data_IF_227909442378
#
_entry.id   IF_227909442378
#
_cell.length_a   1.000
_cell.length_b   1.000
_cell.length_c   1.000
_cell.angle_alpha   90.00
_cell.angle_beta   90.00
_cell.angle_gamma   90.00
#
_symmetry.space_group_name_H-M   'P 1'
#
loop_
_entity.id
_entity.type
_entity.pdbx_description
1 polymer ?
#
# COMPACT_ATOMS: atom_id res chain seq x y z
N UNK A 1 -5.63 4.06 35.33
CA UNK A 1 -6.54 2.95 34.88
C UNK A 1 -5.29 2.50 33.69
N UNK A 2 -4.85 1.38 34.12
CA UNK A 2 -4.11 0.23 32.92
C UNK A 2 -4.23 0.54 31.45
N UNK A 3 -5.68 0.50 30.98
CA UNK A 3 -5.56 0.42 29.51
C UNK A 3 -5.81 1.62 28.62
N UNK A 4 -5.99 2.90 29.57
CA UNK A 4 -5.36 3.72 29.21
C UNK A 4 -4.15 4.33 28.48
N UNK A 5 -3.19 3.53 29.81
CA UNK A 5 -1.63 3.71 29.20
C UNK A 5 -1.10 2.99 27.99
N UNK A 6 -1.68 1.62 28.05
CA UNK A 6 -1.69 0.60 26.99
C UNK A 6 -2.59 1.39 25.89
N UNK A 7 -3.07 2.11 25.64
CA UNK A 7 -3.90 2.61 24.56
C UNK A 7 -2.77 3.95 23.92
N UNK A 8 -2.42 4.71 24.93
CA UNK A 8 -1.73 6.01 24.64
C UNK A 8 -0.15 5.21 24.22
N UNK A 9 0.20 4.66 24.95
CA UNK A 9 1.62 3.43 24.31
C UNK A 9 1.66 2.75 22.79
N UNK A 10 0.49 2.24 22.89
CA UNK A 10 0.45 1.37 21.59
C UNK A 10 0.23 2.52 20.04
N UNK A 11 -0.25 4.05 20.53
CA UNK A 11 -0.72 5.27 19.91
C UNK A 11 1.27 5.59 19.16
N UNK A 12 1.55 5.67 20.31
CA UNK A 12 3.25 6.24 20.02
C UNK A 12 3.88 4.47 19.57
N UNK A 13 4.01 3.14 19.86
CA UNK A 13 4.70 2.46 19.18
C UNK A 13 4.81 2.64 17.53
N UNK A 14 3.75 3.20 17.03
CA UNK A 14 3.59 3.03 15.48
C UNK A 14 4.15 4.09 14.79
N UNK A 15 5.24 4.71 15.07
CA UNK A 15 5.87 5.94 14.60
C UNK A 15 7.29 5.41 14.54
N UNK A 16 7.97 5.59 12.81
CA UNK A 16 9.13 5.43 13.12
C UNK A 16 9.87 6.67 13.43
N UNK A 17 10.81 7.11 14.45
CA UNK A 17 11.76 8.17 14.46
C UNK A 17 12.92 7.57 14.09
N UNK A 18 13.76 8.79 13.25
CA UNK A 18 15.05 8.70 12.90
C UNK A 18 15.64 9.97 13.05
N UNK A 19 17.28 9.92 13.72
CA UNK A 19 17.65 11.56 13.84
C UNK A 19 18.49 11.95 12.41
N UNK A 20 18.61 12.75 12.73
CA UNK A 20 19.60 13.35 11.79
C UNK A 20 20.61 14.40 12.58
N UNK A 21 21.98 14.78 11.99
CA UNK A 21 23.06 16.07 12.36
C UNK A 21 21.94 17.47 12.64
N UNK A 22 20.64 17.98 11.84
CA UNK A 22 20.27 19.01 12.40
C UNK A 22 18.63 18.62 13.39
N UNK A 23 17.95 17.48 13.57
CA UNK A 23 16.96 17.13 14.29
C UNK A 23 16.25 15.99 14.09
N UNK A 24 15.31 15.72 13.93
CA UNK A 24 14.63 14.24 13.73
C UNK A 24 13.33 14.56 12.64
N UNK A 25 13.47 12.96 12.26
CA UNK A 25 12.34 12.88 11.20
C UNK A 25 11.26 11.72 12.03
N UNK A 26 10.05 12.06 11.41
CA UNK A 26 8.94 11.16 12.01
C UNK A 26 8.50 10.38 10.89
N UNK A 27 8.21 9.26 10.16
CA UNK A 27 7.64 8.66 9.40
C UNK A 27 6.12 8.20 9.60
N UNK A 28 4.48 8.99 9.22
CA UNK A 28 3.26 8.36 9.89
C UNK A 28 3.53 7.08 8.87
N UNK A 29 2.79 5.80 9.72
CA UNK A 29 2.40 4.83 9.20
C UNK A 29 1.40 4.93 7.81
N UNK A 30 0.88 6.10 7.84
CA UNK A 30 -0.37 6.65 6.57
C UNK A 30 0.62 6.95 5.75
N UNK A 31 1.83 7.51 5.64
CA UNK A 31 3.06 8.03 4.33
C UNK A 31 3.63 6.64 4.28
N UNK A 32 3.99 5.83 5.01
CA UNK A 32 4.50 4.72 4.60
C UNK A 32 3.24 3.87 3.31
N UNK A 33 1.94 3.74 3.85
CA UNK A 33 0.77 3.37 3.57
C UNK A 33 0.18 3.90 1.75
N UNK A 34 0.72 5.37 1.66
CA UNK A 34 0.75 6.31 0.61
C UNK A 34 1.71 6.09 -0.59
N UNK A 35 2.61 5.87 -0.04
CA UNK A 35 4.35 5.06 -0.93
C UNK A 35 3.74 3.82 -1.33
N UNK A 36 3.55 3.05 -0.77
CA UNK A 36 3.18 1.72 -1.06
C UNK A 36 2.00 1.40 -1.94
N UNK A 37 0.94 1.99 -1.66
CA UNK A 37 -0.19 2.22 -2.51
C UNK A 37 0.05 3.41 -4.08
N UNK A 38 1.08 3.59 -3.98
CA UNK A 38 1.13 4.54 -5.24
C UNK A 38 2.33 3.37 -6.25
N UNK A 39 3.00 3.09 -4.97
CA UNK A 39 4.16 2.08 -5.79
C UNK A 39 3.31 0.48 -6.58
N UNK A 40 2.40 0.53 -5.57
CA UNK A 40 1.37 -0.69 -6.50
C UNK A 40 0.23 -0.42 -7.63
N UNK A 41 0.01 0.95 -7.65
CA UNK A 41 -0.89 0.87 -8.45
C UNK A 41 -0.76 1.21 -9.64
N UNK A 42 0.90 1.67 -9.73
CA UNK A 42 1.71 1.75 -10.88
C UNK A 42 2.22 0.32 -11.48
N UNK A 43 2.11 -0.43 -10.86
CA UNK A 43 2.89 -1.65 -10.88
C UNK A 43 1.86 -2.63 -12.08
N UNK A 44 2.87 -3.28 -13.12
CA UNK A 44 2.19 -4.23 -14.10
C UNK A 44 1.21 -4.90 -13.70
N UNK A 45 0.05 -4.92 -14.32
CA UNK A 45 -0.82 -6.12 -13.92
C UNK A 45 -2.15 -5.88 -13.02
N UNK A 46 -1.81 -4.68 -12.24
CA UNK A 46 -2.91 -4.09 -11.05
C UNK A 46 -3.84 -3.44 -12.02
N UNK A 47 -5.13 -3.68 -11.70
CA UNK A 47 -6.42 -2.71 -11.88
C UNK A 47 -7.28 -1.58 -11.29
N UNK A 48 -6.99 -2.22 -9.46
CA UNK A 48 -7.26 -2.02 -8.81
C UNK A 48 -6.90 -2.16 -7.20
N UNK A 49 -7.45 -1.62 -5.80
CA UNK A 49 -6.75 -1.85 -4.81
C UNK A 49 -8.44 -2.75 -4.26
N UNK A 50 -8.04 -3.31 -2.75
CA UNK A 50 -9.30 -3.17 -2.29
C UNK A 50 -8.99 -3.14 -0.58
N UNK A 51 -10.34 -2.18 -0.04
CA UNK A 51 -9.89 -2.67 1.67
C UNK A 51 -10.24 -3.39 2.32
N UNK A 52 -8.97 -3.45 3.25
CA UNK A 52 -9.05 -4.60 4.27
C UNK A 52 -10.37 -5.21 4.89
N UNK A 53 -11.14 -4.71 4.77
CA UNK A 53 -13.20 -5.02 5.47
C UNK A 53 -13.92 -5.39 5.09
N UNK A 54 -14.14 -6.74 4.56
CA UNK A 54 -15.82 -6.59 3.21
C UNK A 54 -16.98 -6.40 4.18
N UNK A 55 -17.23 -6.36 4.92
CA UNK A 55 -18.10 -5.63 5.81
C UNK A 55 -18.91 -4.30 5.18
N UNK A 56 -18.33 -3.51 4.73
CA UNK A 56 -18.89 -2.53 3.88
C UNK A 56 -18.53 -2.56 2.55
N UNK A 57 -18.58 -3.77 1.72
CA UNK A 57 -17.90 -4.36 1.31
C UNK A 57 -18.60 -4.91 -0.29
N UNK A 58 -19.18 -4.16 -0.53
CA UNK A 58 -19.70 -4.45 -2.37
C UNK A 58 -20.29 -3.06 -3.02
N UNK A 59 -20.68 -1.78 -2.46
CA UNK A 59 -20.73 -0.86 -2.95
C UNK A 59 -19.69 0.35 -3.55
N UNK A 60 -18.37 -0.11 -2.28
CA UNK A 60 -17.45 1.20 -3.03
C UNK A 60 -16.32 0.49 -4.14
N UNK A 61 -16.12 0.64 -5.07
CA UNK A 61 -15.28 0.54 -6.13
C UNK A 61 -14.45 2.03 -5.30
N UNK A 62 -13.34 1.75 -4.76
CA UNK A 62 -12.20 2.87 -3.99
C UNK A 62 -12.03 3.98 -5.23
N UNK A 63 -12.61 5.20 -4.91
CA UNK A 63 -12.05 6.79 -5.43
C UNK A 63 -10.90 6.78 -5.30
N UNK A 64 -10.06 7.25 -5.94
CA UNK A 64 -9.02 7.56 -6.35
C UNK A 64 -8.37 8.64 -5.20
N UNK A 65 -9.36 8.97 -4.32
CA UNK A 65 -9.43 9.93 -2.74
C UNK A 65 -9.44 9.04 -2.07
N UNK A 66 -8.86 8.00 -2.06
CA UNK A 66 -9.03 6.92 -0.56
C UNK A 66 -7.71 6.26 -0.69
N UNK A 67 -6.87 6.31 -1.39
CA UNK A 67 -5.69 6.18 -1.86
C UNK A 67 -4.86 5.19 -0.84
N UNK A 68 -5.00 5.42 0.73
CA UNK A 68 -4.97 4.28 1.58
C UNK A 68 -5.41 2.98 1.79
N UNK A 69 -6.93 3.20 0.73
CA UNK A 69 -7.52 1.59 1.10
C UNK A 69 -7.17 0.64 0.13
N UNK A 70 -6.62 -0.51 1.43
CA UNK A 70 -6.03 -1.75 0.74
C UNK A 70 -4.40 -1.66 0.78
N UNK A 71 -3.81 -0.45 1.44
CA UNK A 71 -2.62 -1.28 2.11
C UNK A 71 -2.87 -0.92 3.89
N UNK A 72 -2.26 -1.75 4.35
CA UNK A 72 -2.10 -2.23 5.74
C UNK A 72 -0.70 -2.31 6.34
N UNK A 73 -0.22 -1.69 7.59
CA UNK A 73 0.74 -1.43 7.66
C UNK A 73 1.08 -1.72 9.02
N UNK A 74 1.71 -2.39 9.46
CA UNK A 74 2.50 -3.11 10.98
C UNK A 74 3.91 -2.53 11.13
N UNK A 75 3.94 -1.82 12.20
CA UNK A 75 5.15 -1.28 12.62
C UNK A 75 5.35 -2.07 13.80
N UNK A 76 6.42 -2.70 14.20
CA UNK A 76 6.98 -3.48 15.09
C UNK A 76 8.57 -3.05 15.63
N UNK A 77 8.97 -3.88 16.59
CA UNK A 77 10.18 -3.71 17.43
C UNK A 77 10.98 -4.37 16.00
N UNK A 78 10.61 -5.25 15.37
CA UNK A 78 11.87 -6.35 14.28
C UNK A 78 11.38 -5.34 13.02
N UNK A 79 10.85 -4.18 12.55
CA UNK A 79 10.67 -3.50 11.59
C UNK A 79 9.40 -3.33 11.04
N UNK A 80 8.87 -2.84 9.62
CA UNK A 80 8.21 -2.38 8.76
C UNK A 80 7.49 -3.57 8.06
N UNK A 81 6.52 -4.22 8.11
CA UNK A 81 5.64 -5.20 7.95
C UNK A 81 4.18 -4.86 6.88
N UNK A 82 3.83 -4.71 5.43
CA UNK A 82 3.03 -4.21 4.94
C UNK A 82 2.54 -5.83 4.08
N UNK A 83 0.90 -5.09 4.64
CA UNK A 83 -0.12 -6.03 3.61
C UNK A 83 -1.03 -5.28 2.56
N UNK A 84 -0.83 -6.02 0.95
CA UNK A 84 -1.18 -5.33 0.43
C UNK A 84 -2.46 -6.18 -0.28
N UNK A 85 -3.28 -5.63 -0.63
CA UNK A 85 -5.00 -5.92 -1.08
C UNK A 85 -5.33 -5.28 -2.66
N UNK A 86 -4.87 -6.39 -3.81
CA UNK A 86 -4.77 -6.05 -4.54
C UNK A 86 -5.64 -6.75 -5.99
N UNK A 87 -6.47 -6.04 -6.77
CA UNK A 87 -6.78 -6.37 -7.94
C UNK A 87 -5.92 -6.36 -9.34
N UNK A 88 -6.08 -7.51 -10.06
CA UNK A 88 -5.40 -7.81 -11.05
C UNK A 88 -6.14 -8.16 -11.89
N UNK A 89 -5.23 -7.55 -13.27
CA UNK A 89 -5.58 -7.95 -14.82
C UNK A 89 -6.64 -9.01 -14.54
N UNK A 90 -7.63 -9.66 -16.13
CA UNK A 90 -7.29 -11.26 -16.55
C UNK A 90 -6.21 -11.18 -17.60
N UNK A 91 -5.59 -12.50 -17.15
CA UNK A 91 -4.44 -12.82 -18.55
C UNK A 91 -2.98 -12.96 -17.48
N UNK A 92 -2.67 -12.34 -16.34
CA UNK A 92 -1.72 -11.88 -16.17
C UNK A 92 -1.22 -12.98 -15.63
N UNK A 93 0.50 -13.23 -15.39
CA UNK A 93 1.02 -14.26 -14.33
C UNK A 93 1.23 -14.15 -13.01
N UNK A 94 -0.13 -14.15 -12.14
CA UNK A 94 0.07 -13.61 -10.87
C UNK A 94 1.23 -13.57 -9.81
N UNK A 95 2.37 -14.30 -10.35
CA UNK A 95 3.38 -14.91 -9.43
C UNK A 95 4.41 -13.49 -9.57
N UNK A 96 4.26 -13.15 -11.30
CA UNK A 96 5.23 -12.36 -11.64
C UNK A 96 4.40 -10.92 -11.45
N UNK A 97 3.36 -10.68 -11.68
CA UNK A 97 2.76 -9.37 -10.96
C UNK A 97 3.06 -9.45 -9.51
N UNK A 98 3.13 -10.14 -8.46
CA UNK A 98 3.44 -10.13 -6.80
C UNK A 98 4.49 -9.66 -6.60
N UNK A 99 5.36 -10.50 -7.61
CA UNK A 99 6.72 -10.36 -7.36
C UNK A 99 6.97 -8.86 -8.26
N UNK A 100 7.02 -8.44 -9.06
CA UNK A 100 7.10 -6.82 -9.37
C UNK A 100 6.43 -6.07 -8.45
N UNK A 101 5.23 -5.84 -7.93
CA UNK A 101 4.93 -5.55 -6.87
C UNK A 101 6.00 -5.61 -5.49
N UNK A 102 6.26 -6.47 -4.71
CA UNK A 102 6.98 -6.61 -4.39
C UNK A 102 8.63 -5.97 -4.32
N UNK A 103 9.40 -6.03 -4.91
CA UNK A 103 10.45 -5.28 -5.15
C UNK A 103 10.02 -4.01 -5.73
N UNK A 104 8.89 -3.18 -6.03
CA UNK A 104 8.74 -1.75 -6.71
C UNK A 104 8.08 -1.18 -5.11
N UNK A 105 8.07 -1.78 -3.99
CA UNK A 105 7.43 -1.33 -3.08
C UNK A 105 8.61 -1.05 -1.88
N UNK A 106 9.32 -2.05 -2.54
CA UNK A 106 10.24 -2.16 -1.40
C UNK A 106 11.50 -0.85 -1.37
N UNK A 107 11.67 -0.80 -2.81
CA UNK A 107 12.66 0.02 -3.39
C UNK A 107 12.31 1.41 -3.13
N UNK A 108 10.95 1.78 -3.60
CA UNK A 108 10.28 2.79 -3.16
C UNK A 108 10.67 3.54 -1.90
N UNK A 109 9.86 2.84 -0.89
CA UNK A 109 10.02 2.68 0.31
C UNK A 109 11.60 2.88 1.01
N UNK A 110 12.19 2.06 0.91
CA UNK A 110 13.89 2.10 1.22
C UNK A 110 14.66 3.27 0.63
N UNK A 111 13.96 3.87 -0.22
CA UNK A 111 14.78 5.09 -1.39
C UNK A 111 13.99 6.66 -0.87
N UNK A 112 12.73 6.17 -0.57
CA UNK A 112 12.17 7.29 -0.21
C UNK A 112 12.20 7.92 1.42
N UNK A 113 12.26 7.07 2.18
CA UNK A 113 12.27 7.22 3.68
C UNK A 113 13.40 6.60 4.45
N UNK A 114 14.49 5.98 3.63
CA UNK A 114 15.63 5.47 4.87
C UNK A 114 15.29 4.42 5.17
N UNK A 115 14.18 3.59 5.05
CA UNK A 115 13.37 2.37 6.29
C UNK A 115 13.56 1.33 5.76
N UNK A 116 14.11 0.36 6.28
CA UNK A 116 14.44 -1.13 6.06
C UNK A 116 12.81 -1.63 5.97
N UNK A 117 12.58 -2.18 4.87
CA UNK A 117 11.01 -3.09 4.94
C UNK A 117 11.59 -4.53 5.15
N UNK A 118 11.00 -5.54 6.07
CA UNK A 118 10.88 -6.30 6.66
C UNK A 118 10.53 -7.70 5.84
N UNK A 119 9.05 -7.37 5.81
CA UNK A 119 8.14 -8.15 4.75
C UNK A 119 7.14 -7.45 4.13
N UNK A 120 6.53 -8.10 2.71
CA UNK A 120 5.57 -7.63 2.12
C UNK A 120 4.83 -8.56 1.37
N UNK A 121 3.52 -8.33 1.98
CA UNK A 121 2.64 -9.80 1.80
C UNK A 121 1.37 -8.90 0.58
N UNK A 122 1.55 -9.84 -0.50
CA UNK A 122 0.56 -9.50 -1.48
C UNK A 122 -0.41 -9.72 -1.59
N UNK A 123 -1.68 -9.43 -1.49
CA UNK A 123 -2.64 -10.83 -1.38
C UNK A 123 -3.66 -10.55 -2.49
N UNK A 124 -4.19 -11.24 -3.49
CA UNK A 124 -5.27 -11.12 -4.70
C UNK A 124 -6.08 -11.44 -4.17
N UNK A 125 -7.31 -10.24 -3.71
CA UNK A 125 -8.42 -10.43 -3.56
C UNK A 125 -9.42 -10.40 -4.78
N UNK A 126 -9.01 -10.16 -6.28
CA UNK A 126 -9.63 -10.38 -7.17
C UNK A 126 -8.71 -10.34 -8.60
N UNK A 127 -10.00 -10.52 -10.18
CA UNK A 127 -9.37 -10.96 -11.26
C UNK A 127 -10.46 -9.90 -11.68
N UNK A 128 -10.14 -9.15 -12.70
CA UNK A 128 -11.22 -8.34 -13.64
C UNK A 128 -10.45 -7.95 -14.92
N UNK A 129 -11.64 -8.00 -16.17
CA UNK A 129 -11.05 -7.92 -17.32
C UNK A 129 -10.73 -6.00 -17.18
N UNK A 130 -9.47 -6.17 -18.01
CA UNK A 130 -9.00 -4.54 -18.45
C UNK A 130 -10.32 -4.10 -19.45
N UNK A 131 -10.86 -2.85 -18.96
CA UNK A 131 -11.52 -2.02 -19.92
C UNK A 131 -10.31 -1.48 -20.60
N UNK A 132 -10.90 -1.75 -22.10
CA UNK A 132 -10.24 -0.53 -22.95
C UNK A 132 -10.89 0.81 -22.66
N UNK A 133 -9.18 1.38 -22.42
CA UNK A 133 -9.95 2.70 -22.37
C UNK A 133 -10.67 3.18 -24.01
N UNK A 134 -11.86 3.45 -24.03
CA UNK A 134 -12.00 4.48 -25.26
C UNK A 134 -10.80 5.25 -25.87
N UNK A 135 -10.68 5.60 -26.87
CA UNK A 135 -9.29 6.13 -27.17
C UNK A 135 -10.18 7.66 -27.39
N UNK A 136 -9.59 8.36 -26.52
CA UNK A 136 -10.01 9.78 -26.85
C UNK A 136 -10.61 10.02 -28.06
N UNK A 137 -11.65 10.60 -28.23
CA UNK A 137 -12.58 11.05 -29.84
C UNK A 137 -11.67 11.79 -30.66
N UNK A 138 -10.52 12.65 -30.20
CA UNK A 138 -9.89 13.65 -31.35
C UNK A 138 -8.13 12.56 -31.35
N UNK A 139 -8.33 11.46 -31.08
CA UNK A 139 -6.64 10.70 -31.65
C UNK A 139 -6.77 9.49 -32.89
N UNK A 140 -7.91 9.92 -33.56
CA UNK A 140 -8.62 9.26 -34.72
C UNK A 140 -8.28 10.04 -36.09
N UNK A 141 -7.55 10.75 -35.78
CA UNK A 141 -7.52 12.28 -36.56
C UNK A 141 -5.98 11.81 -37.48
#
# INVERSE_FOLDING_TARGET
MRWIQDFISKKEKNKQKYYTEIGWIEVSPNAIASIASMATIQSYGVVGMAARNIADGISELLRLEEVNRGVDVEIDENGIKINLYIIVAYGVRIPEVAHNIMERVKWNLEKVTGLSVKEINVNVWGIRLQEEKEPFPWEEI
#
